data_IF_171489303722
#
_entry.id   IF_171489303722
#
_cell.length_a   1.000
_cell.length_b   1.000
_cell.length_c   1.000
_cell.angle_alpha   90.00
_cell.angle_beta   90.00
_cell.angle_gamma   90.00
#
_symmetry.space_group_name_H-M   'P 1'
#
loop_
_entity.id
_entity.type
_entity.pdbx_description
1 polymer ?
#
# COMPACT_ATOMS: atom_id res chain seq x y z
N UNK A 1 15.79 6.37 -17.32
CA UNK A 1 15.02 5.25 -15.74
C UNK A 1 13.58 4.95 -16.55
N UNK A 2 13.37 3.66 -16.46
CA UNK A 2 12.32 2.96 -16.21
C UNK A 2 10.77 2.49 -15.45
N UNK A 3 10.32 3.79 -15.89
CA UNK A 3 8.73 3.74 -14.97
C UNK A 3 7.96 2.31 -15.40
N UNK A 4 7.84 1.86 -13.90
CA UNK A 4 6.95 0.46 -13.92
C UNK A 4 5.31 0.88 -13.85
N UNK A 5 3.99 0.36 -14.67
CA UNK A 5 3.09 0.57 -14.29
C UNK A 5 2.07 -0.29 -14.61
N UNK A 6 1.69 -0.77 -13.40
CA UNK A 6 0.58 -1.91 -13.56
C UNK A 6 -0.79 -1.69 -13.05
N UNK A 7 -1.74 -2.28 -13.59
CA UNK A 7 -2.97 -2.35 -13.28
C UNK A 7 -3.63 -3.51 -13.15
N UNK A 8 -4.48 -3.92 -12.05
CA UNK A 8 -5.39 -4.83 -12.12
C UNK A 8 -7.09 -4.39 -11.57
N UNK A 9 -7.91 -5.02 -11.74
CA UNK A 9 -9.15 -5.23 -11.54
C UNK A 9 -9.88 -6.24 -11.13
N UNK A 10 -10.51 -6.50 -10.25
CA UNK A 10 -11.37 -7.52 -10.16
C UNK A 10 -13.36 -6.84 -9.84
N UNK A 11 -13.96 -7.97 -10.22
CA UNK A 11 -15.27 -7.59 -9.65
C UNK A 11 -15.83 -8.35 -8.18
N UNK A 12 -16.64 -8.29 -7.26
CA UNK A 12 -16.33 -8.81 -6.44
C UNK A 12 -18.05 -8.48 -5.93
N UNK A 13 -19.02 -9.54 -5.15
CA UNK A 13 -20.34 -9.39 -4.94
C UNK A 13 -20.23 -9.06 -3.11
N UNK A 14 -19.77 -7.77 -3.40
CA UNK A 14 -19.47 -6.71 -1.95
C UNK A 14 -19.88 -5.09 -2.36
N UNK A 15 -20.73 -4.66 -1.33
CA UNK A 15 -21.13 -3.03 -1.35
C UNK A 15 -19.78 -2.66 -1.52
N UNK A 16 -19.68 -1.36 -1.73
CA UNK A 16 -18.52 -0.88 -2.03
C UNK A 16 -17.80 -0.05 -0.90
N UNK A 17 -18.79 0.29 0.06
CA UNK A 17 -17.94 0.63 1.83
C UNK A 17 -17.35 -0.40 2.11
N UNK A 18 -17.99 -1.61 1.89
CA UNK A 18 -16.56 -2.56 2.39
C UNK A 18 -15.84 -2.70 1.72
N UNK A 19 -15.60 -2.71 0.34
CA UNK A 19 -14.37 -3.06 -0.27
C UNK A 19 -13.42 -1.83 0.13
N UNK A 20 -14.04 -0.50 0.25
CA UNK A 20 -13.39 0.55 0.74
C UNK A 20 -12.64 0.38 2.23
N UNK A 21 -13.56 -0.22 3.12
CA UNK A 21 -12.91 -0.41 4.45
C UNK A 21 -11.63 -1.93 4.56
N UNK A 22 -11.61 -2.31 3.97
CA UNK A 22 -10.59 -3.37 3.43
C UNK A 22 -9.17 -3.00 2.84
N UNK A 23 -9.90 -1.84 2.13
CA UNK A 23 -8.27 -0.59 1.23
C UNK A 23 -7.90 0.28 2.25
N UNK A 24 -8.55 0.69 3.21
CA UNK A 24 -8.13 1.60 3.88
C UNK A 24 -7.49 1.34 5.20
N UNK A 25 -7.73 -0.35 5.59
CA UNK A 25 -6.81 -0.67 6.71
C UNK A 25 -5.56 -1.50 5.94
N UNK A 26 -4.89 -0.50 5.89
CA UNK A 26 -3.57 -0.28 4.59
C UNK A 26 -2.45 -1.43 5.55
N UNK A 27 -2.47 -1.27 7.37
CA UNK A 27 -1.66 -2.24 7.68
C UNK A 27 -2.59 -3.70 7.72
N UNK A 28 -3.36 -4.26 7.41
CA UNK A 28 -3.52 -5.45 7.19
C UNK A 28 -3.74 -5.69 6.16
N UNK A 29 -2.73 -5.17 4.96
CA UNK A 29 -2.79 -6.25 3.60
C UNK A 29 -2.01 -7.13 3.92
N UNK A 30 -1.23 -7.16 4.23
CA UNK A 30 -0.23 -8.78 4.66
C UNK A 30 -1.19 -9.58 5.18
N UNK A 31 -2.30 -9.33 5.68
CA UNK A 31 -3.65 -10.75 6.00
C UNK A 31 -4.35 -11.20 4.55
N UNK A 32 -4.06 -10.75 3.85
CA UNK A 32 -4.99 -10.74 2.43
C UNK A 32 -4.41 -10.75 1.19
N UNK A 33 -3.11 -9.88 0.85
CA UNK A 33 -2.29 -9.83 0.20
C UNK A 33 -0.99 -10.05 0.13
N UNK A 34 -0.37 -10.88 1.08
CA UNK A 34 0.95 -11.48 1.49
C UNK A 34 1.72 -11.81 0.25
N UNK A 35 1.71 -12.22 -0.72
CA UNK A 35 2.32 -12.89 -1.91
C UNK A 35 2.93 -11.01 -2.39
N UNK A 36 2.24 -9.61 -2.36
CA UNK A 36 3.00 -8.71 -2.95
C UNK A 36 3.63 -7.95 -1.41
N UNK A 37 2.57 -7.66 -0.45
CA UNK A 37 2.41 -6.77 0.76
C UNK A 37 3.18 -7.75 2.25
N UNK A 38 4.50 -7.94 2.69
CA UNK A 38 5.03 -8.79 2.99
C UNK A 38 4.96 -8.14 4.81
N UNK A 39 5.18 -7.00 5.12
CA UNK A 39 4.67 -6.28 6.30
C UNK A 39 4.33 -4.77 5.96
N UNK A 40 3.58 -4.11 7.15
CA UNK A 40 3.66 -2.94 7.14
C UNK A 40 3.87 -2.54 8.64
N UNK A 41 3.98 -1.52 8.85
CA UNK A 41 4.35 -0.89 10.01
C UNK A 41 3.90 0.81 9.87
N UNK A 42 3.09 1.24 10.74
CA UNK A 42 2.09 2.23 10.89
C UNK A 42 3.45 2.96 11.36
N UNK A 43 3.14 4.47 10.88
CA UNK A 43 4.63 5.28 11.66
C UNK A 43 3.73 6.57 11.93
N UNK A 44 2.93 7.37 11.49
CA UNK A 44 1.54 8.19 11.62
C UNK A 44 0.58 7.91 11.13
N UNK A 45 -0.48 8.52 12.21
CA UNK A 45 -2.16 8.51 11.68
C UNK A 45 -2.70 10.08 11.78
N UNK A 46 -3.41 9.85 11.17
CA UNK A 46 -4.24 11.19 11.15
C UNK A 46 -5.44 11.43 12.29
N UNK A 47 -5.89 12.74 11.83
CA UNK A 47 -6.48 13.30 13.32
C UNK A 47 -7.83 12.12 13.37
N UNK A 48 -8.25 11.45 12.27
CA UNK A 48 -9.69 10.30 12.18
C UNK A 48 -8.46 9.29 12.59
N UNK A 49 -7.60 8.38 13.04
CA UNK A 49 -6.85 7.29 13.42
C UNK A 49 -6.29 6.31 12.51
N UNK A 50 -6.93 7.12 11.29
CA UNK A 50 -6.38 6.30 9.79
C UNK A 50 -4.64 6.43 9.55
N UNK A 51 -4.21 5.28 9.22
CA UNK A 51 -2.81 5.40 8.51
C UNK A 51 -2.77 6.32 7.76
N UNK A 52 -1.77 7.00 7.88
CA UNK A 52 -1.32 8.65 6.97
C UNK A 52 0.04 8.71 6.57
N UNK A 53 1.07 7.57 7.36
CA UNK A 53 2.40 7.26 6.83
C UNK A 53 2.58 5.74 7.33
N UNK A 54 3.26 4.65 6.43
CA UNK A 54 3.43 3.45 6.48
C UNK A 54 5.53 2.96 6.03
N UNK A 55 5.30 2.25 6.68
CA UNK A 55 7.26 1.31 6.02
C UNK A 55 6.33 0.36 5.82
N UNK A 56 6.69 -0.17 4.46
CA UNK A 56 5.93 -1.08 4.21
C UNK A 56 7.39 -1.99 3.08
N UNK A 57 7.07 -3.51 3.50
CA UNK A 57 8.14 -4.12 2.37
C UNK A 57 6.75 -4.75 1.31
N UNK A 58 7.74 -4.66 0.32
CA UNK A 58 6.92 -4.88 -1.34
C UNK A 58 7.52 -5.75 -1.78
N UNK A 59 6.72 -7.08 -2.21
CA UNK A 59 7.67 -7.68 -3.06
C UNK A 59 6.85 -7.38 -4.49
N UNK A 60 7.97 -7.20 -5.13
CA UNK A 60 7.88 -6.88 -7.10
C UNK A 60 8.39 -8.12 -7.32
N UNK A 61 7.31 -8.83 -8.75
CA UNK A 61 7.84 -10.27 -9.47
C UNK A 61 7.56 -10.01 -10.53
N UNK A 62 8.50 -9.56 -11.34
CA UNK A 62 8.26 -9.19 -12.68
C UNK A 62 9.68 -10.13 -13.26
N UNK A 63 9.49 -10.99 -13.94
CA UNK A 63 10.44 -11.96 -14.76
C UNK A 63 11.29 -10.70 -15.28
N UNK A 64 12.42 -11.57 -15.31
CA UNK A 64 13.39 -12.24 -14.57
C UNK A 64 13.61 -12.04 -12.67
N UNK A 65 13.00 -10.74 -12.47
CA UNK A 65 12.94 -9.88 -11.71
C UNK A 65 12.14 -10.06 -10.30
N UNK A 66 12.53 -10.71 -9.02
CA UNK A 66 11.85 -10.88 -7.96
C UNK A 66 12.33 -9.98 -6.72
N UNK A 67 12.48 -8.90 -6.38
CA UNK A 67 12.73 -8.24 -5.37
C UNK A 67 11.59 -7.28 -4.41
N UNK A 68 12.15 -8.02 -2.69
CA UNK A 68 11.85 -6.64 -2.00
C UNK A 68 12.13 -5.41 -2.36
N UNK A 69 11.10 -4.35 -1.75
CA UNK A 69 11.19 -3.37 -1.35
C UNK A 69 10.87 -2.84 -0.24
N UNK A 70 11.93 -2.33 0.90
CA UNK A 70 11.36 -1.48 2.27
C UNK A 70 11.40 0.05 1.55
N UNK A 71 9.82 0.80 2.12
CA UNK A 71 9.63 1.73 1.78
C UNK A 71 8.67 2.56 2.66
N UNK A 72 9.12 3.77 2.95
CA UNK A 72 8.62 4.40 3.43
C UNK A 72 7.59 5.09 2.83
N UNK A 73 6.12 5.12 2.92
CA UNK A 73 4.85 5.75 1.93
C UNK A 73 3.68 6.80 2.55
N UNK A 74 3.59 7.37 2.03
CA UNK A 74 2.25 8.37 2.61
C UNK A 74 1.24 7.50 1.75
N UNK A 75 0.20 7.84 3.20
CA UNK A 75 -0.88 6.69 2.71
C UNK A 75 -2.05 8.69 2.68
N UNK A 76 -2.88 8.03 1.52
CA UNK A 76 -4.28 9.22 1.13
C UNK A 76 -5.28 8.88 1.13
N UNK A 77 -6.78 8.39 1.67
CA UNK A 77 -7.85 7.55 1.34
C UNK A 77 -8.78 9.09 0.32
N UNK A 78 -8.80 8.91 -0.90
CA UNK A 78 -10.06 9.81 -1.38
C UNK A 78 -11.12 9.26 -1.24
N UNK A 79 -12.07 9.32 -0.42
CA UNK A 79 -13.23 8.95 -1.01
C UNK A 79 -14.37 9.02 -2.05
N UNK A 80 -15.28 8.47 -2.53
CA UNK A 80 -15.26 7.13 -2.46
C UNK A 80 -14.29 5.94 -2.94
N UNK A 81 -13.79 6.38 -3.72
CA UNK A 81 -12.61 5.36 -4.81
C UNK A 81 -11.60 4.72 -4.51
N UNK A 82 -10.50 5.87 -3.70
CA UNK A 82 -8.91 4.99 -3.61
C UNK A 82 -8.21 5.44 -2.33
N UNK A 83 -7.09 4.36 -2.43
CA UNK A 83 -6.42 4.55 -1.42
C UNK A 83 -5.08 4.58 -2.16
N UNK A 84 -4.13 5.72 -1.73
CA UNK A 84 -3.16 6.35 -2.62
C UNK A 84 -1.76 5.66 -1.79
N UNK A 85 -1.19 5.41 -2.24
CA UNK A 85 0.23 4.76 -1.55
C UNK A 85 1.63 5.67 -2.35
N UNK A 86 1.84 6.80 -2.16
CA UNK A 86 2.72 7.09 -2.52
C UNK A 86 4.27 7.32 -1.54
N UNK A 87 5.44 7.10 -2.48
CA UNK A 87 6.83 6.77 -1.23
C UNK A 87 7.10 8.21 -1.10
N UNK A 88 7.64 8.54 -0.36
CA UNK A 88 8.09 9.32 0.21
C UNK A 88 9.92 9.34 -0.01
N UNK A 89 10.17 9.92 -0.86
CA UNK A 89 11.55 10.61 -1.49
C UNK A 89 12.51 10.99 -0.15
N UNK A 90 13.62 10.55 0.10
CA UNK A 90 14.48 11.12 0.69
C UNK A 90 14.32 10.70 2.51
N UNK A 91 13.60 9.58 2.79
CA UNK A 91 13.41 9.12 3.95
C UNK A 91 14.41 8.69 4.60
N UNK A 92 15.10 9.15 6.15
CA UNK A 92 16.23 8.81 6.67
C UNK A 92 16.65 7.63 6.94
N UNK A 93 15.80 6.36 6.55
CA UNK A 93 15.83 4.62 6.23
C UNK A 93 16.13 4.55 4.60
N UNK A 94 16.18 5.55 3.81
CA UNK A 94 16.82 5.32 2.66
C UNK A 94 18.52 5.57 2.57
N UNK A 95 19.13 6.00 3.65
CA UNK A 95 20.31 5.71 3.30
C UNK A 95 21.58 4.27 4.33
#
# INVERSE_FOLDING_TARGET
>A
MKELHGTASAVVPAAQDRCMELLEAVDRYPEWHPDVVKSVEVLERDAGGQPSKVRAKLRVERPPVAKDFDLVMAVAIDPPGAVDLTRVQDDPSDR
#
